data_IF_161012493503
#
_entry.id   IF_161012493503
#
_cell.length_a   1.000
_cell.length_b   1.000
_cell.length_c   1.000
_cell.angle_alpha   90.00
_cell.angle_beta   90.00
_cell.angle_gamma   90.00
#
_symmetry.space_group_name_H-M   'P 1'
#
loop_
_entity.id
_entity.type
_entity.pdbx_description
1 polymer ?
#
# COMPACT_ATOMS: atom_id res chain seq x y z
N UNK A 1 -10.72 1.50 25.34
CA UNK A 1 -11.80 0.79 24.54
C UNK A 1 -11.61 1.12 23.16
N UNK A 2 -11.17 -0.05 22.36
CA UNK A 2 -10.13 -0.18 20.97
C UNK A 2 -11.22 -1.27 20.77
N UNK A 3 -11.72 -0.78 19.79
CA UNK A 3 -12.31 -1.31 18.60
C UNK A 3 -11.63 -1.90 17.02
N UNK A 4 -11.04 -3.05 17.58
CA UNK A 4 -10.84 -3.97 16.69
C UNK A 4 -11.92 -4.75 15.93
N UNK A 5 -12.48 -4.15 14.61
CA UNK A 5 -13.71 -5.10 14.24
C UNK A 5 -13.49 -4.46 12.56
N UNK A 6 -13.23 -5.50 11.50
CA UNK A 6 -13.89 -4.84 9.98
C UNK A 6 -12.83 -5.42 8.95
N UNK A 7 -12.69 -6.76 8.48
CA UNK A 7 -12.41 -7.03 7.31
C UNK A 7 -13.03 -5.97 5.80
N UNK A 8 -12.34 -4.85 5.97
CA UNK A 8 -12.65 -3.90 5.10
C UNK A 8 -11.74 -4.27 3.44
N UNK A 9 -11.82 -4.47 2.44
CA UNK A 9 -11.69 -4.52 1.16
C UNK A 9 -10.23 -3.76 0.81
N UNK A 10 -9.30 -2.88 1.94
CA UNK A 10 -8.47 -1.89 1.75
C UNK A 10 -7.94 -1.80 3.19
N UNK A 11 -7.05 -1.74 3.22
CA UNK A 11 -6.41 -1.21 4.19
C UNK A 11 -5.27 0.65 3.99
N UNK A 12 -5.20 0.87 4.62
CA UNK A 12 -4.20 2.53 4.94
C UNK A 12 -3.09 2.93 5.74
N UNK A 13 -2.26 3.52 5.18
CA UNK A 13 -0.97 3.61 5.49
C UNK A 13 -1.28 5.62 4.64
N UNK A 14 -0.90 6.49 6.35
CA UNK A 14 -0.55 7.70 5.35
C UNK A 14 0.93 7.59 5.09
N UNK A 15 1.13 8.04 3.83
CA UNK A 15 2.45 8.65 3.14
C UNK A 15 2.56 9.62 3.01
N UNK A 16 2.69 10.89 3.71
CA UNK A 16 2.16 12.85 3.71
C UNK A 16 1.93 12.58 2.53
N UNK A 17 0.95 12.39 1.86
CA UNK A 17 0.61 13.11 0.70
C UNK A 17 0.41 14.08 0.31
N UNK A 18 -0.48 14.14 1.43
CA UNK A 18 -1.44 15.50 1.52
C UNK A 18 -2.90 15.54 1.41
N UNK A 19 -2.93 14.50 0.52
CA UNK A 19 -4.00 14.31 -0.28
C UNK A 19 -5.61 14.29 0.35
N UNK A 20 -5.21 13.76 1.69
CA UNK A 20 -6.95 14.00 2.49
C UNK A 20 -6.65 15.46 2.89
N UNK A 21 -5.47 15.73 3.33
CA UNK A 21 -5.39 17.10 4.27
C UNK A 21 -5.30 18.66 3.38
N UNK A 22 -5.72 18.48 2.40
CA UNK A 22 -4.65 19.25 0.85
C UNK A 22 -6.56 18.45 -0.11
N UNK A 23 -7.23 19.33 -0.33
CA UNK A 23 -8.29 19.16 -1.60
C UNK A 23 -9.55 20.15 -1.44
N UNK A 24 -11.04 19.45 -2.00
CA UNK A 24 -11.65 20.53 -2.29
C UNK A 24 -12.45 20.42 -1.04
N UNK A 25 -12.86 21.94 -1.01
CA UNK A 25 -13.12 22.48 0.82
C UNK A 25 -14.52 21.50 1.09
N UNK A 26 -13.86 20.88 1.67
CA UNK A 26 -14.50 19.98 3.43
C UNK A 26 -14.48 20.58 4.27
N UNK A 27 -14.92 19.69 5.34
CA UNK A 27 -14.49 20.12 6.47
C UNK A 27 -14.41 19.01 7.57
N UNK A 28 -13.09 19.19 8.55
CA UNK A 28 -12.42 18.36 9.39
C UNK A 28 -13.06 18.81 10.54
N UNK A 29 -14.20 17.89 11.15
CA UNK A 29 -14.80 17.89 12.21
C UNK A 29 -14.32 17.29 13.64
N UNK A 30 -14.35 18.14 14.13
CA UNK A 30 -14.03 18.12 16.14
C UNK A 30 -14.92 17.40 17.13
N UNK A 31 -14.80 16.62 17.37
CA UNK A 31 -15.57 16.19 18.70
C UNK A 31 -15.24 16.72 19.67
N UNK A 32 -15.63 17.29 21.37
CA UNK A 32 -15.35 17.50 22.27
C UNK A 32 -14.26 17.51 23.24
N UNK A 33 -13.53 18.18 23.46
CA UNK A 33 -12.27 18.07 23.72
C UNK A 33 -11.10 18.15 22.80
N UNK A 34 -11.61 17.41 22.01
CA UNK A 34 -10.23 17.20 20.51
C UNK A 34 -9.56 18.76 19.96
N UNK A 35 -10.39 19.76 20.43
CA UNK A 35 -9.98 21.53 20.49
C UNK A 35 -8.71 21.53 21.50
N UNK A 36 -8.78 21.21 22.08
CA UNK A 36 -8.00 21.11 23.80
C UNK A 36 -6.85 20.52 23.43
N UNK A 37 -6.94 19.20 23.19
CA UNK A 37 -6.37 18.10 22.64
C UNK A 37 -4.65 18.57 21.78
N UNK A 38 -5.78 19.69 20.32
CA UNK A 38 -5.05 19.63 19.40
C UNK A 38 -3.97 21.16 19.98
N UNK A 39 -4.65 22.04 20.75
CA UNK A 39 -4.11 22.95 21.34
C UNK A 39 -2.76 22.82 22.40
N UNK A 40 -2.92 21.98 22.68
CA UNK A 40 -1.54 21.41 24.05
C UNK A 40 -0.73 20.48 23.22
N UNK A 41 -1.26 19.79 21.61
CA UNK A 41 -0.26 19.22 20.74
C UNK A 41 0.69 20.32 20.22
N UNK A 42 0.22 21.66 20.30
CA UNK A 42 0.64 22.73 19.38
C UNK A 42 1.30 24.30 20.61
N UNK A 43 1.47 23.73 21.69
CA UNK A 43 1.83 24.06 22.56
C UNK A 43 1.55 25.37 23.14
N UNK A 44 0.28 25.26 22.62
CA UNK A 44 -0.74 26.98 22.89
C UNK A 44 -2.00 26.35 23.49
N UNK A 45 -2.27 28.09 24.30
CA UNK A 45 -3.61 28.24 24.72
C UNK A 45 -5.42 27.92 23.80
N UNK A 46 -5.55 26.91 24.14
CA UNK A 46 -7.05 26.56 23.23
C UNK A 46 -7.69 27.38 22.97
N UNK A 47 -7.88 28.68 23.45
CA UNK A 47 -8.81 29.94 23.23
C UNK A 47 -7.85 30.87 21.89
N UNK A 48 -6.71 30.21 21.83
CA UNK A 48 -5.59 30.98 21.22
C UNK A 48 -5.30 30.18 19.96
N UNK A 49 -5.54 28.36 20.01
CA UNK A 49 -5.70 27.88 19.07
C UNK A 49 -7.15 27.96 18.53
N UNK A 50 -8.26 27.73 19.20
CA UNK A 50 -9.39 28.10 18.66
C UNK A 50 -10.03 29.15 17.44
N UNK A 51 -8.91 30.14 17.83
CA UNK A 51 -9.00 31.67 17.03
C UNK A 51 -8.00 31.64 15.92
N UNK A 52 -7.20 30.91 15.81
CA UNK A 52 -6.09 30.57 14.91
C UNK A 52 -6.24 28.98 13.34
N UNK A 53 -7.15 28.11 14.55
CA UNK A 53 -6.91 27.49 13.47
C UNK A 53 -8.47 26.73 13.41
N UNK A 54 -9.58 27.17 14.01
CA UNK A 54 -11.46 26.88 14.10
C UNK A 54 -11.92 27.74 13.61
N UNK A 55 -12.81 26.92 12.74
CA UNK A 55 -13.73 28.01 12.33
C UNK A 55 -15.36 26.99 13.08
N UNK A 56 -16.01 27.69 13.05
CA UNK A 56 -17.66 26.82 13.08
C UNK A 56 -18.48 27.36 12.28
N UNK A 57 -18.82 26.25 11.81
CA UNK A 57 -19.62 25.97 10.21
C UNK A 57 -20.90 24.82 10.64
N UNK A 58 -21.87 25.34 9.92
CA UNK A 58 -23.20 24.44 9.89
C UNK A 58 -23.40 23.36 9.21
N UNK A 59 -23.38 22.11 9.90
CA UNK A 59 -23.20 20.94 9.26
C UNK A 59 -24.14 21.05 7.87
N UNK A 60 -23.75 20.64 6.73
CA UNK A 60 -24.58 20.17 5.76
C UNK A 60 -25.81 19.54 5.98
N UNK A 61 -25.68 18.47 6.59
CA UNK A 61 -26.53 17.09 6.45
C UNK A 61 -27.74 18.04 7.78
N UNK A 62 -27.48 18.58 8.62
CA UNK A 62 -28.62 18.78 9.56
C UNK A 62 -28.89 20.30 9.67
N UNK A 63 -27.93 20.87 9.35
CA UNK A 63 -27.80 22.39 9.79
C UNK A 63 -27.06 22.79 11.12
N UNK A 64 -26.80 21.95 11.95
CA UNK A 64 -25.82 22.00 13.33
C UNK A 64 -24.62 22.88 13.15
N UNK A 65 -24.14 23.73 14.28
CA UNK A 65 -23.39 24.25 14.15
C UNK A 65 -21.83 23.54 14.61
N UNK A 66 -20.82 23.56 14.20
CA UNK A 66 -20.10 22.49 14.46
C UNK A 66 -19.06 23.13 14.14
N UNK A 67 -17.48 22.70 14.90
CA UNK A 67 -16.42 23.00 14.89
C UNK A 67 -15.15 22.25 13.81
N UNK A 68 -14.69 23.04 13.02
CA UNK A 68 -13.72 22.77 12.09
C UNK A 68 -12.79 22.76 11.92
N UNK A 69 -11.54 22.35 12.05
CA UNK A 69 -10.30 22.84 11.24
C UNK A 69 -10.93 24.61 9.75
N UNK A 70 -9.51 25.24 9.98
CA UNK A 70 -9.90 25.68 8.78
C UNK A 70 -9.03 25.39 7.99
N UNK A 71 -9.08 25.96 6.60
CA UNK A 71 -8.07 25.47 5.55
C UNK A 71 -7.39 26.80 5.42
N UNK A 72 -6.10 27.14 4.61
CA UNK A 72 -5.24 28.10 4.04
C UNK A 72 -5.65 28.63 2.57
N UNK A 73 -5.58 29.54 2.04
CA UNK A 73 -6.09 30.00 0.57
C UNK A 73 -6.22 29.12 -0.36
N UNK A 74 -4.89 27.93 -0.62
CA UNK A 74 -4.98 26.66 -1.40
C UNK A 74 -6.14 25.39 -0.68
N UNK A 75 -6.79 25.63 0.07
CA UNK A 75 -7.71 24.65 0.40
C UNK A 75 -6.69 23.55 1.20
N UNK A 76 -5.41 24.10 1.80
CA UNK A 76 -4.24 23.46 2.81
C UNK A 76 -5.21 23.61 4.44
N UNK A 77 -5.23 22.29 4.86
CA UNK A 77 -5.62 22.22 6.60
C UNK A 77 -4.15 22.70 7.19
N UNK A 78 -4.65 24.50 7.90
CA UNK A 78 -3.62 25.02 8.44
C UNK A 78 -3.01 24.49 9.32
N UNK A 79 -2.65 22.98 9.51
CA UNK A 79 -2.07 22.35 10.51
C UNK A 79 -1.26 21.63 10.33
N UNK A 80 -1.16 21.77 8.42
CA UNK A 80 0.09 21.18 7.69
C UNK A 80 1.33 22.35 7.46
N UNK A 81 2.42 21.31 7.61
CA UNK A 81 3.75 22.74 7.72
C UNK A 81 4.83 21.86 6.22
N UNK A 82 5.44 22.77 5.49
CA UNK A 82 6.42 22.55 4.59
C UNK A 82 5.34 21.39 3.58
N UNK A 83 6.08 20.05 3.40
CA UNK A 83 5.89 19.21 2.04
C UNK A 83 4.24 18.32 3.21
N UNK A 84 4.01 18.79 3.73
CA UNK A 84 2.63 17.99 3.94
C UNK A 84 3.10 17.17 5.07
N UNK A 85 3.78 17.94 6.16
CA UNK A 85 4.09 17.54 7.64
C UNK A 85 2.79 17.71 8.75
N UNK A 86 2.06 17.02 9.19
CA UNK A 86 0.97 17.48 9.99
C UNK A 86 1.78 17.77 11.51
N UNK A 87 1.60 18.90 11.66
CA UNK A 87 2.26 19.04 13.24
C UNK A 87 1.45 18.83 14.49
N UNK A 88 0.81 17.95 14.24
CA UNK A 88 -0.29 16.95 15.46
C UNK A 88 -0.79 15.71 15.05
N UNK A 89 0.46 15.19 14.38
CA UNK A 89 0.02 13.83 13.22
C UNK A 89 -0.88 12.79 14.81
N UNK A 90 -0.05 12.90 15.81
CA UNK A 90 -0.03 12.15 17.56
C UNK A 90 -1.65 12.52 17.66
N UNK A 91 -2.16 13.51 17.43
CA UNK A 91 -3.51 14.20 18.50
C UNK A 91 -4.68 14.60 17.25
N UNK A 92 -3.82 14.15 16.13
CA UNK A 92 -5.28 14.81 14.88
C UNK A 92 -6.61 13.92 15.06
N UNK A 93 -7.59 14.78 15.15
CA UNK A 93 -8.74 14.29 15.54
C UNK A 93 -9.50 13.21 14.57
N UNK A 94 -10.54 12.60 15.60
CA UNK A 94 -11.22 11.40 15.12
C UNK A 94 -11.82 11.58 13.65
N UNK A 95 -11.73 12.20 13.21
CA UNK A 95 -12.15 12.80 11.61
C UNK A 95 -11.27 12.60 10.62
N UNK A 96 -10.02 12.99 11.37
CA UNK A 96 -8.53 12.57 10.72
C UNK A 96 -8.12 11.18 10.65
N UNK A 97 -8.38 10.60 11.84
CA UNK A 97 -8.11 9.26 12.05
C UNK A 97 -8.48 8.23 11.62
N UNK A 98 -9.86 8.48 11.68
CA UNK A 98 -10.94 7.38 10.86
C UNK A 98 -10.79 7.42 9.27
N UNK A 99 -10.17 8.98 8.74
CA UNK A 99 -9.91 8.40 7.41
C UNK A 99 -9.20 7.42 6.90
N UNK A 100 -9.35 6.90 5.95
CA UNK A 100 -10.76 6.22 5.21
C UNK A 100 -11.64 5.35 5.28
N UNK A 101 -11.83 4.89 6.38
CA UNK A 101 -12.78 4.19 6.88
C UNK A 101 -14.44 5.25 7.57
N UNK A 102 -14.66 6.40 6.84
CA UNK A 102 -15.87 6.53 6.86
C UNK A 102 -16.45 6.02 5.80
N UNK A 103 -18.07 6.09 7.11
CA UNK A 103 -19.19 5.15 6.25
C UNK A 103 -19.43 5.81 4.56
N UNK A 104 -19.20 6.67 4.32
CA UNK A 104 -19.34 7.47 3.24
C UNK A 104 -18.35 6.93 1.98
N UNK A 105 -17.22 6.51 2.45
CA UNK A 105 -16.35 5.62 1.72
C UNK A 105 -16.25 4.46 2.04
N UNK A 106 -17.11 3.39 3.26
CA UNK A 106 -17.13 2.09 3.10
C UNK A 106 -18.02 1.81 2.61
N UNK A 107 -19.21 2.10 2.52
CA UNK A 107 -20.56 2.01 1.81
C UNK A 107 -20.68 2.22 -0.04
N UNK A 108 -19.87 3.04 -0.53
CA UNK A 108 -19.65 3.41 -1.86
C UNK A 108 -18.63 2.95 -2.72
N UNK A 109 -19.02 2.20 -3.65
CA UNK A 109 -17.56 1.37 -4.49
C UNK A 109 -17.23 2.66 -5.16
N UNK A 110 -17.39 3.46 -5.59
CA UNK A 110 -17.27 4.89 -6.33
C UNK A 110 -16.71 5.88 -4.95
N UNK A 111 -17.11 6.07 -4.43
CA UNK A 111 -16.61 7.15 -3.25
C UNK A 111 -15.39 6.44 -2.61
N UNK A 112 -14.91 5.08 -2.60
CA UNK A 112 -13.80 4.18 -2.12
C UNK A 112 -12.86 4.54 -3.87
N UNK A 113 -13.48 4.46 -4.73
CA UNK A 113 -12.76 4.83 -6.21
C UNK A 113 -12.12 6.23 -6.04
N UNK A 114 -12.73 7.18 -5.90
CA UNK A 114 -12.38 8.34 -5.64
C UNK A 114 -11.01 8.61 -4.84
N UNK A 115 -11.45 7.65 -3.60
CA UNK A 115 -10.75 7.89 -1.78
C UNK A 115 -9.31 7.52 -2.82
N UNK A 116 -9.23 6.13 -3.49
CA UNK A 116 -8.10 5.38 -3.80
C UNK A 116 -7.11 6.69 -5.07
N UNK A 117 -7.77 6.92 -5.87
CA UNK A 117 -7.41 8.05 -6.97
C UNK A 117 -6.45 9.42 -6.32
N UNK A 118 -6.88 9.59 -5.52
CA UNK A 118 -6.78 10.89 -4.47
C UNK A 118 -5.42 10.45 -3.38
N UNK A 119 -5.68 9.14 -2.46
CA UNK A 119 -4.55 8.92 -2.12
C UNK A 119 -3.82 7.62 -1.79
N UNK A 120 -2.48 7.81 -2.58
CA UNK A 120 -1.71 6.78 -2.72
C UNK A 120 -1.32 5.60 -1.20
N UNK A 121 -2.04 6.19 -0.12
CA UNK A 121 -2.23 5.51 1.24
C UNK A 121 -3.16 4.03 0.94
N UNK A 122 -4.74 4.40 0.14
CA UNK A 122 -5.11 3.56 0.11
C UNK A 122 -5.18 2.34 -0.53
N UNK A 123 -4.90 0.83 0.05
CA UNK A 123 -4.38 -0.13 -1.22
C UNK A 123 -5.69 -1.53 -0.61
N UNK A 124 -6.15 -1.44 -1.83
CA UNK A 124 -7.13 -3.02 -1.52
C UNK A 124 -6.27 -4.35 -1.25
N UNK A 125 -7.28 -4.74 -0.44
CA UNK A 125 -6.85 -6.11 0.24
C UNK A 125 -7.84 -7.05 -0.27
N UNK A 126 -7.42 -7.97 -1.11
CA UNK A 126 -8.35 -9.20 -1.55
C UNK A 126 -8.30 -9.53 -0.24
N UNK A 127 -9.62 -10.19 -0.48
CA UNK A 127 -10.49 -10.96 0.10
C UNK A 127 -9.35 -12.63 0.57
N UNK A 128 -9.47 -13.36 1.73
CA UNK A 128 -8.52 -14.55 1.70
C UNK A 128 -8.79 -15.80 0.78
N UNK A 129 -9.75 -15.81 0.33
CA UNK A 129 -10.48 -17.00 -0.80
C UNK A 129 -9.94 -16.49 -2.20
N UNK A 130 -10.24 -15.15 -2.27
CA UNK A 130 -9.66 -14.80 -3.49
C UNK A 130 -8.20 -14.74 -3.66
N UNK A 131 -6.96 -14.33 -2.42
CA UNK A 131 -5.83 -14.41 -2.67
C UNK A 131 -4.86 -16.16 -2.72
N UNK A 132 -5.80 -17.16 -2.07
CA UNK A 132 -5.70 -18.58 -2.31
C UNK A 132 -5.90 -18.99 -3.70
N UNK A 133 -7.33 -18.40 -3.96
CA UNK A 133 -7.24 -19.21 -5.37
C UNK A 133 -6.33 -18.30 -6.55
N UNK A 134 -6.22 -17.34 -6.07
CA UNK A 134 -5.03 -16.25 -7.11
C UNK A 134 -4.10 -16.58 -6.84
N UNK A 135 -3.46 -17.19 -5.78
CA UNK A 135 -2.23 -18.01 -5.55
C UNK A 135 -1.84 -19.43 -6.43
N UNK A 136 -3.22 -20.34 -6.09
CA UNK A 136 -2.82 -21.72 -6.78
C UNK A 136 -2.84 -21.28 -8.27
N UNK A 137 -3.69 -20.39 -8.71
CA UNK A 137 -3.40 -20.04 -10.11
C UNK A 137 -2.63 -19.20 -10.71
N UNK A 138 -1.77 -18.78 -9.90
CA UNK A 138 -0.68 -17.77 -10.76
C UNK A 138 0.94 -19.37 -10.21
N UNK A 139 0.75 -20.09 -9.50
CA UNK A 139 0.95 -21.11 -9.51
C UNK A 139 1.91 -22.14 -10.55
N UNK A 140 0.19 -22.24 -10.76
CA UNK A 140 -0.20 -22.67 -12.23
C UNK A 140 0.94 -22.26 -13.25
N UNK A 141 0.19 -21.20 -13.50
CA UNK A 141 0.79 -20.36 -14.62
C UNK A 141 2.63 -20.25 -14.69
N UNK A 142 3.39 -20.28 -13.21
CA UNK A 142 4.71 -20.56 -13.15
C UNK A 142 5.48 -21.83 -13.68
N UNK A 143 4.32 -22.75 -13.42
CA UNK A 143 4.93 -23.67 -14.29
C UNK A 143 4.81 -24.17 -15.69
N UNK A 144 3.73 -23.25 -16.44
CA UNK A 144 3.72 -23.31 -17.73
C UNK A 144 5.52 -22.42 -17.71
N UNK A 145 5.21 -21.33 -17.14
CA UNK A 145 6.87 -20.49 -17.42
C UNK A 145 7.47 -21.15 -17.55
N UNK A 146 7.86 -21.74 -16.44
CA UNK A 146 9.63 -22.39 -16.28
C UNK A 146 9.65 -23.42 -17.12
N UNK A 147 8.51 -23.81 -18.05
CA UNK A 147 8.73 -24.77 -19.12
C UNK A 147 9.09 -24.37 -20.28
N UNK A 148 8.15 -23.12 -20.86
CA UNK A 148 9.10 -22.21 -21.80
C UNK A 148 10.10 -21.40 -21.56
N UNK A 149 10.42 -20.91 -20.14
CA UNK A 149 11.68 -20.41 -20.30
C UNK A 149 12.96 -21.74 -20.01
N UNK A 150 12.75 -23.13 -19.97
CA UNK A 150 13.78 -23.59 -20.16
C UNK A 150 13.65 -24.49 -21.24
N UNK A 151 12.77 -24.48 -22.46
CA UNK A 151 13.30 -24.75 -24.04
C UNK A 151 14.03 -23.22 -24.53
N UNK A 152 14.53 -22.37 -23.87
CA UNK A 152 16.06 -21.34 -24.28
C UNK A 152 16.81 -21.78 -23.82
N UNK A 153 16.70 -22.72 -22.83
CA UNK A 153 18.22 -23.08 -22.13
C UNK A 153 18.68 -22.11 -21.99
N UNK A 154 18.13 -20.86 -21.03
CA UNK A 154 19.15 -19.78 -20.43
C UNK A 154 19.86 -20.19 -19.20
N UNK A 155 21.38 -19.59 -19.41
CA UNK A 155 22.37 -19.99 -18.21
C UNK A 155 22.08 -18.85 -17.08
N UNK A 156 22.57 -19.35 -15.85
CA UNK A 156 22.85 -18.34 -14.69
C UNK A 156 24.06 -18.69 -14.10
N UNK A 157 24.61 -17.50 -14.19
CA UNK A 157 26.23 -17.39 -13.19
C UNK A 157 26.27 -17.13 -12.02
N UNK A 158 24.82 -17.08 -11.23
CA UNK A 158 24.58 -16.38 -10.24
C UNK A 158 25.35 -15.52 -9.53
N UNK A 159 25.30 -14.48 -10.42
CA UNK A 159 25.96 -13.12 -9.84
C UNK A 159 25.01 -12.03 -9.04
N UNK A 160 24.00 -12.37 -8.74
CA UNK A 160 22.91 -11.97 -8.47
C UNK A 160 22.93 -10.55 -8.58
N UNK A 161 22.85 -9.90 -9.97
CA UNK A 161 22.85 -9.43 -10.89
C UNK A 161 21.09 -8.70 -11.00
N UNK A 162 20.47 -9.30 -11.03
CA UNK A 162 19.10 -9.09 -10.90
C UNK A 162 18.43 -8.86 -9.51
N UNK A 163 19.27 -8.78 -8.26
CA UNK A 163 18.46 -8.24 -7.39
C UNK A 163 19.54 -7.21 -6.38
N UNK A 164 20.56 -6.32 -7.38
CA UNK A 164 21.23 -5.84 -7.19
C UNK A 164 20.91 -4.71 -8.05
N UNK A 165 20.06 -3.98 -7.83
CA UNK A 165 19.59 -3.10 -8.51
C UNK A 165 20.28 -1.99 -8.39
N UNK A 166 20.93 -1.42 -7.43
CA UNK A 166 21.83 -0.09 -7.21
C UNK A 166 23.05 -0.38 -7.81
N UNK A 167 23.83 -1.52 -8.23
CA UNK A 167 24.90 -1.94 -8.86
C UNK A 167 25.21 -1.97 -9.72
N UNK A 168 23.95 -1.92 -10.39
CA UNK A 168 23.41 -2.42 -12.17
C UNK A 168 22.58 -1.78 -13.03
N UNK A 169 22.22 -0.65 -12.27
CA UNK A 169 20.64 -0.10 -12.59
C UNK A 169 19.58 -1.10 -12.82
N UNK A 170 19.41 -2.49 -13.12
CA UNK A 170 17.93 -2.56 -13.52
C UNK A 170 16.74 -2.72 -12.10
N UNK A 171 15.44 -2.57 -12.36
CA UNK A 171 14.55 -2.32 -11.61
C UNK A 171 13.89 -3.61 -12.11
N UNK A 172 13.39 -4.09 -10.72
CA UNK A 172 12.46 -5.39 -10.57
C UNK A 172 11.06 -5.08 -10.21
N UNK A 173 10.30 -4.92 -11.78
CA UNK A 173 8.83 -4.74 -11.24
C UNK A 173 8.10 -5.80 -11.54
N UNK A 174 6.85 -6.24 -11.04
CA UNK A 174 5.93 -7.21 -10.64
C UNK A 174 4.37 -6.58 -10.63
N UNK A 175 3.89 -7.28 -10.40
CA UNK A 175 2.05 -7.41 -9.99
C UNK A 175 2.04 -7.44 -8.76
N UNK A 176 1.09 -7.13 -8.71
CA UNK A 176 0.59 -7.30 -7.02
C UNK A 176 0.36 -8.54 -6.52
N UNK A 177 -0.31 -9.42 -7.35
CA UNK A 177 -0.85 -10.54 -6.97
C UNK A 177 0.34 -11.48 -6.99
N UNK A 178 1.77 -10.79 -7.39
CA UNK A 178 2.98 -11.77 -7.56
C UNK A 178 3.54 -10.86 -6.05
N UNK A 179 3.46 -10.26 -5.33
CA UNK A 179 4.25 -10.05 -4.19
C UNK A 179 3.32 -10.26 -3.25
N UNK A 180 2.06 -10.71 -2.93
CA UNK A 180 1.29 -11.41 -2.21
C UNK A 180 1.65 -12.79 -2.27
N UNK A 181 1.83 -12.57 -3.33
CA UNK A 181 2.14 -14.89 -3.63
C UNK A 181 3.75 -15.11 -2.97
N UNK A 182 4.95 -14.20 -3.39
CA UNK A 182 5.57 -14.00 -2.49
C UNK A 182 5.81 -14.09 -0.94
N UNK A 183 5.34 -12.96 -0.48
CA UNK A 183 4.78 -12.75 1.24
C UNK A 183 3.69 -14.41 1.46
N UNK A 184 3.63 -14.92 0.54
CA UNK A 184 2.49 -16.01 1.16
C UNK A 184 3.44 -17.00 1.47
N UNK A 185 4.56 -17.31 0.25
CA UNK A 185 5.36 -18.59 0.42
C UNK A 185 6.49 -18.47 1.75
N UNK A 186 7.01 -16.57 1.32
CA UNK A 186 7.91 -16.46 2.17
C UNK A 186 7.79 -15.35 3.23
N UNK A 187 7.10 -15.49 4.32
CA UNK A 187 6.17 -13.94 5.02
C UNK A 187 7.08 -13.41 5.99
N UNK A 188 8.60 -13.78 5.71
CA UNK A 188 9.19 -12.91 6.70
C UNK A 188 10.86 -12.74 5.99
N UNK A 189 10.10 -11.86 5.11
CA UNK A 189 11.72 -11.29 4.22
C UNK A 189 12.49 -10.03 5.41
N UNK A 190 13.78 -10.34 5.14
CA UNK A 190 14.79 -9.75 6.04
C UNK A 190 14.74 -8.15 5.43
N UNK A 191 15.98 -7.75 6.24
CA UNK A 191 16.26 -5.85 5.85
C UNK A 191 16.96 -6.39 4.70
N UNK A 192 16.72 -5.30 3.98
CA UNK A 192 17.57 -5.44 2.36
C UNK A 192 18.31 -4.98 2.87
N UNK A 193 19.62 -5.22 1.89
CA UNK A 193 21.15 -5.14 2.48
C UNK A 193 21.57 -3.76 1.69
N UNK A 194 20.73 -3.29 0.54
CA UNK A 194 21.21 -1.13 0.07
C UNK A 194 19.77 -0.92 -0.03
N UNK A 195 19.71 0.17 -0.44
CA UNK A 195 18.17 0.94 -0.42
C UNK A 195 17.75 0.10 -1.71
N UNK A 196 16.36 0.28 -1.66
CA UNK A 196 15.64 -0.80 -3.06
C UNK A 196 16.43 -1.83 -3.21
N UNK A 197 16.89 -2.17 -2.94
CA UNK A 197 17.20 -4.09 -3.07
C UNK A 197 16.05 -4.90 -2.51
N UNK A 198 15.71 -5.89 -3.14
CA UNK A 198 14.99 -6.74 -2.86
C UNK A 198 15.29 -7.22 -1.54
N UNK A 199 14.61 -7.19 -0.99
CA UNK A 199 15.02 -8.01 0.58
C UNK A 199 15.35 -9.40 1.09
N UNK A 200 14.62 -10.25 0.09
CA UNK A 200 15.07 -11.72 0.24
C UNK A 200 16.07 -11.77 -0.37
N UNK A 201 17.10 -10.76 -1.25
CA UNK A 201 18.86 -11.24 -1.61
C UNK A 201 19.67 -11.13 -0.41
N UNK A 202 20.22 -12.24 0.17
CA UNK A 202 20.66 -12.24 0.98
C UNK A 202 22.48 -12.74 0.90
N UNK A 203 23.00 -12.53 1.06
CA UNK A 203 24.38 -13.21 0.81
C UNK A 203 24.70 -13.27 -0.55
N UNK A 204 24.40 -12.75 -1.77
CA UNK A 204 24.28 -13.02 -3.29
C UNK A 204 23.29 -13.65 -3.56
N UNK A 205 22.54 -14.68 -2.81
CA UNK A 205 21.48 -15.43 -3.16
C UNK A 205 19.77 -15.35 -2.62
N UNK A 206 19.31 -15.34 -3.49
CA UNK A 206 17.91 -15.35 -3.50
C UNK A 206 17.12 -16.57 -2.27
N UNK A 207 16.27 -15.99 -1.57
CA UNK A 207 16.17 -17.03 -0.16
C UNK A 207 14.78 -17.23 -0.25
N UNK A 208 13.83 -16.50 -1.43
CA UNK A 208 12.55 -16.64 -2.03
C UNK A 208 12.67 -17.39 -3.04
N UNK A 209 13.24 -18.15 -3.63
CA UNK A 209 13.58 -19.09 -4.59
C UNK A 209 11.96 -19.20 -5.83
N UNK A 210 10.98 -19.99 -4.62
CA UNK A 210 9.85 -20.35 -5.04
C UNK A 210 8.67 -19.26 -5.26
N UNK A 211 8.81 -17.91 -4.35
CA UNK A 211 7.97 -16.73 -4.72
C UNK A 211 9.14 -15.55 -5.70
N UNK A 212 9.77 -15.91 -6.67
CA UNK A 212 10.03 -15.28 -7.36
C UNK A 212 8.99 -14.80 -8.39
N UNK A 213 8.67 -13.43 -8.50
CA UNK A 213 8.30 -12.78 -9.41
C UNK A 213 8.40 -12.72 -11.30
N UNK A 214 7.99 -13.06 -12.23
CA UNK A 214 8.11 -12.99 -13.24
C UNK A 214 9.18 -12.32 -13.90
N UNK A 215 9.72 -10.89 -13.80
CA UNK A 215 11.19 -10.62 -14.05
C UNK A 215 11.88 -11.58 -13.77
N UNK A 216 11.59 -12.12 -12.62
CA UNK A 216 13.48 -12.94 -11.87
C UNK A 216 13.32 -14.34 -12.11
N UNK A 217 12.11 -14.45 -12.75
CA UNK A 217 12.02 -16.00 -13.82
C UNK A 217 12.34 -15.58 -15.33
N UNK A 218 12.66 -14.83 -15.75
CA UNK A 218 12.74 -14.32 -17.24
C UNK A 218 13.99 -13.46 -17.38
N UNK A 219 14.74 -13.04 -16.43
CA UNK A 219 15.98 -12.33 -16.49
C UNK A 219 16.89 -13.33 -15.85
N UNK A 220 18.19 -13.11 -17.02
CA UNK A 220 19.55 -14.04 -16.91
C UNK A 220 20.62 -12.91 -17.36
N UNK A 221 21.49 -13.07 -16.90
CA UNK A 221 23.06 -12.31 -17.13
C UNK A 221 23.47 -12.97 -18.51
N UNK A 222 23.21 -13.79 -19.03
CA UNK A 222 23.31 -14.66 -20.12
C UNK A 222 22.61 -13.66 -21.57
N UNK A 223 22.75 -12.48 -21.96
CA UNK A 223 22.41 -11.77 -23.38
C UNK A 223 21.88 -12.84 -24.83
N UNK A 224 22.31 -14.34 -24.47
CA UNK A 224 22.07 -14.87 -25.96
C UNK A 224 20.20 -15.06 -26.02
N UNK A 225 19.60 -15.49 -24.95
CA UNK A 225 18.50 -15.67 -24.50
C UNK A 225 17.67 -14.39 -24.21
N UNK A 226 17.87 -13.09 -24.34
CA UNK A 226 17.51 -11.82 -24.02
C UNK A 226 16.22 -11.78 -24.63
N UNK A 227 16.33 -11.81 -25.90
CA UNK A 227 15.08 -11.44 -26.91
C UNK A 227 13.98 -12.40 -26.81
N UNK A 228 14.66 -13.64 -26.80
CA UNK A 228 13.20 -14.30 -26.82
C UNK A 228 12.25 -14.39 -24.91
N UNK A 229 13.59 -14.59 -23.94
CA UNK A 229 12.53 -14.36 -22.61
C UNK A 229 12.02 -13.42 -22.55
N UNK A 230 12.26 -11.73 -23.39
CA UNK A 230 11.02 -10.43 -23.19
C UNK A 230 10.08 -10.96 -24.03
N UNK A 231 9.60 -11.73 -24.90
CA UNK A 231 8.74 -12.21 -25.87
C UNK A 231 7.83 -13.32 -24.48
N UNK A 232 8.47 -14.45 -23.90
CA UNK A 232 8.00 -14.92 -23.02
C UNK A 232 7.50 -13.73 -21.41
N UNK A 233 8.26 -12.95 -21.25
CA UNK A 233 7.66 -11.93 -20.10
C UNK A 233 6.94 -11.27 -20.52
N UNK A 234 6.48 -10.57 -21.46
CA UNK A 234 5.11 -9.88 -22.09
C UNK A 234 3.84 -11.08 -22.16
N UNK A 235 4.36 -11.99 -22.54
CA UNK A 235 3.17 -12.97 -22.89
C UNK A 235 2.41 -13.36 -21.24
N UNK A 236 3.09 -13.67 -20.82
CA UNK A 236 3.04 -14.15 -19.52
C UNK A 236 2.05 -12.94 -18.41
N UNK A 237 3.21 -11.93 -18.46
CA UNK A 237 2.41 -10.59 -17.89
C UNK A 237 1.26 -10.22 -18.46
N UNK A 238 1.01 -10.16 -19.51
CA UNK A 238 -0.28 -10.13 -20.40
C UNK A 238 -1.50 -11.77 -19.64
N UNK A 239 -1.45 -12.95 -19.54
CA UNK A 239 -2.11 -14.05 -19.09
C UNK A 239 -1.96 -13.40 -17.34
N UNK A 240 -1.09 -12.77 -16.07
CA UNK A 240 -1.09 -12.88 -15.23
C UNK A 240 -2.34 -11.70 -14.76
N UNK A 241 -1.79 -10.27 -15.80
CA UNK A 241 -3.31 -9.49 -15.45
C UNK A 241 -4.95 -9.75 -15.57
N UNK A 242 -4.93 -10.37 -17.26
CA UNK A 242 -6.60 -11.10 -17.43
C UNK A 242 -6.50 -12.27 -15.97
N UNK A 243 -5.47 -12.90 -15.30
CA UNK A 243 -5.55 -14.15 -14.58
C UNK A 243 -6.71 -13.22 -13.11
N UNK A 244 -5.85 -11.60 -12.78
CA UNK A 244 -6.12 -11.44 -12.20
C UNK A 244 -7.47 -10.20 -12.01
N UNK A 245 -7.84 -10.13 -13.34
CA UNK A 245 -9.04 -9.35 -13.84
C UNK A 245 -10.26 -10.46 -13.85
N UNK A 246 -10.00 -11.75 -13.71
CA UNK A 246 -11.13 -12.68 -13.94
C UNK A 246 -11.40 -13.10 -12.32
N UNK A 247 -10.28 -13.02 -11.63
CA UNK A 247 -10.47 -13.48 -10.27
C UNK A 247 -10.86 -11.98 -9.60
N UNK A 248 -11.18 -10.74 -9.97
CA UNK A 248 -11.54 -9.75 -9.49
C UNK A 248 -10.13 -8.92 -8.11
N UNK A 249 -9.03 -9.37 -8.55
CA UNK A 249 -8.11 -9.22 -7.77
C UNK A 249 -7.59 -7.96 -8.55
N UNK A 250 -7.18 -6.95 -7.07
CA UNK A 250 -6.75 -5.86 -7.18
C UNK A 250 -5.62 -4.78 -8.26
N UNK A 251 -5.90 -5.00 -9.07
CA UNK A 251 -4.66 -4.25 -10.68
C UNK A 251 -3.37 -3.56 -9.79
N UNK A 252 -2.28 -3.86 -9.57
CA UNK A 252 -1.24 -3.06 -9.28
C UNK A 252 0.04 -3.52 -10.15
N UNK A 253 0.76 -2.69 -10.42
CA UNK A 253 2.20 -3.19 -11.13
C UNK A 253 3.05 -1.89 -10.82
N UNK A 254 4.21 -2.51 -10.34
CA UNK A 254 5.23 -1.65 -9.53
C UNK A 254 6.78 -2.12 -8.98
N UNK A 255 7.40 -1.23 -8.77
CA UNK A 255 8.77 -1.39 -8.37
C UNK A 255 8.49 -2.91 -7.39
N UNK A 256 8.90 -4.15 -7.20
CA UNK A 256 8.41 -5.30 -5.93
C UNK A 256 9.26 -5.30 -4.77
N UNK A 257 10.67 -4.44 -4.68
CA UNK A 257 11.01 -4.07 -2.79
C UNK A 257 9.40 -3.55 -2.72
N UNK A 258 9.69 -2.00 -3.36
CA UNK A 258 8.50 -1.02 -2.51
C UNK A 258 6.98 -1.91 -2.18
N UNK A 259 6.63 -2.34 -3.38
CA UNK A 259 5.07 -3.47 -3.14
C UNK A 259 5.37 -4.40 -1.76
N UNK A 260 6.58 -4.90 -1.45
CA UNK A 260 6.36 -6.20 -0.65
C UNK A 260 6.79 -5.36 0.81
N UNK A 261 7.00 -3.97 0.55
CA UNK A 261 7.12 -2.92 2.07
C UNK A 261 5.82 -2.58 2.66
N UNK A 262 4.96 -2.11 1.17
CA UNK A 262 3.75 -1.50 1.39
C UNK A 262 2.74 -2.82 1.92
N UNK A 263 2.96 -3.87 1.37
CA UNK A 263 2.18 -5.05 2.00
C UNK A 263 2.27 -5.36 3.31
N UNK A 264 3.83 -5.74 3.78
CA UNK A 264 4.11 -6.26 4.84
C UNK A 264 3.54 -4.92 6.07
N UNK A 265 3.71 -3.73 5.63
CA UNK A 265 2.90 -2.67 6.58
C UNK A 265 1.50 -2.42 6.95
N UNK A 266 0.56 -3.33 5.98
CA UNK A 266 -0.73 -3.38 6.45
C UNK A 266 -0.84 -4.30 6.63
N UNK A 267 -0.03 -5.69 6.24
CA UNK A 267 0.04 -6.46 7.36
C UNK A 267 0.21 -6.34 9.35
N UNK A 268 1.10 -5.34 9.18
CA UNK A 268 2.05 -5.76 10.91
C UNK A 268 0.51 -4.44 11.09
N UNK A 269 -0.36 -3.45 10.31
CA UNK A 269 -1.38 -2.37 10.94
C UNK A 269 -2.35 -2.92 11.04
N UNK A 270 -2.20 -4.89 10.48
CA UNK A 270 -3.53 -5.70 11.19
C UNK A 270 -3.41 -6.34 12.51
N UNK A 271 -4.80 -6.01 13.33
CA UNK A 271 -4.64 -6.47 14.85
C UNK A 271 -4.69 -8.57 14.48
N UNK A 272 -3.53 -8.82 15.43
CA UNK A 272 -3.52 -10.10 15.31
C UNK A 272 -5.33 -10.99 15.48
N UNK A 273 -5.59 -11.54 14.61
CA UNK A 273 -7.28 -12.18 14.68
C UNK A 273 -6.53 -13.74 16.03
N UNK A 274 -7.06 -13.26 16.79
CA UNK A 274 -6.64 -14.40 18.20
C UNK A 274 -6.45 -15.58 17.49
N UNK A 275 -5.85 -16.46 18.13
CA UNK A 275 -5.36 -17.57 18.56
C UNK A 275 -6.57 -17.98 19.37
N UNK A 276 -8.16 -18.84 18.68
CA UNK A 276 -8.90 -19.49 20.01
C UNK A 276 -8.02 -20.89 21.14
N UNK A 277 -7.58 -19.92 21.86
CA UNK A 277 -7.52 -20.98 23.34
C UNK A 277 -9.03 -21.60 23.59
N UNK A 278 -9.00 -23.01 23.18
CA UNK A 278 -10.13 -23.56 23.74
C UNK A 278 -9.89 -23.63 25.48
N UNK A 279 -10.59 -23.56 26.14
CA UNK A 279 -11.12 -23.96 26.99
C UNK A 279 -11.07 -25.45 27.39
#
# INVERSE_FOLDING_TARGET
>A
MTEAQGGYPFGFTCQRSGACCSGARGYVWLADGEARALADAMEMGEQAFARMFLRTVADPRNGELRLSLVEDADGRCALLAGRNECRVYGARPAHCRSFPYWESIMTDSAALARARASCPGIALVPAPAILERAGDALAQLYLDLDRQVAEHAPSCEMRGLCCRFEEVGHELFATGLEADYALNLHPTPGPPEAPGRCPYHVAGRCTARGGRPLGCRTYFCDGATEAALATVHEDFLARIRALAEELSYPQAYGRFPAMLEARLDQRRGRPATGQGEAS
#
